data_IF_529066041039
#
_entry.id   IF_529066041039
#
_cell.length_a   1.000
_cell.length_b   1.000
_cell.length_c   1.000
_cell.angle_alpha   90.00
_cell.angle_beta   90.00
_cell.angle_gamma   90.00
#
_symmetry.space_group_name_H-M   'P 1'
#
loop_
_entity.id
_entity.type
_entity.pdbx_description
1 polymer ?
#
# COMPACT_ATOMS: atom_id res chain seq x y z
N UNK A 1 15.65 11.33 -16.73
CA UNK A 1 14.98 11.21 -18.01
C UNK A 1 13.37 10.99 -17.79
N UNK A 2 12.62 11.87 -18.41
CA UNK A 2 11.69 12.39 -18.19
C UNK A 2 10.57 12.04 -19.46
N UNK A 3 9.25 11.06 -19.42
CA UNK A 3 8.71 10.52 -20.77
C UNK A 3 7.81 11.41 -20.83
N UNK A 4 7.38 11.84 -21.90
CA UNK A 4 6.36 12.75 -22.75
C UNK A 4 4.57 11.33 -22.76
N UNK A 5 3.70 11.42 -22.66
CA UNK A 5 2.62 10.88 -22.10
C UNK A 5 2.56 9.47 -22.19
N UNK A 6 1.13 9.11 -21.65
CA UNK A 6 1.08 7.97 -20.54
C UNK A 6 1.79 6.62 -21.61
N UNK A 7 2.07 5.59 -20.05
CA UNK A 7 3.21 4.87 -21.26
C UNK A 7 2.08 3.07 -22.17
N UNK A 8 2.18 3.23 -23.01
CA UNK A 8 0.99 2.41 -23.89
C UNK A 8 1.09 1.00 -23.40
N UNK A 9 1.98 0.36 -22.83
CA UNK A 9 1.58 -0.96 -22.39
C UNK A 9 2.46 -1.39 -20.98
N UNK A 10 2.22 -2.18 -19.78
CA UNK A 10 3.06 -2.78 -18.93
C UNK A 10 4.57 -2.79 -19.37
N UNK A 11 4.59 -3.33 -20.37
CA UNK A 11 6.25 -3.61 -21.09
C UNK A 11 6.67 -2.01 -21.07
N UNK A 12 5.94 -1.01 -21.46
CA UNK A 12 6.52 -0.23 -21.94
C UNK A 12 6.67 0.77 -20.62
N UNK A 13 5.60 0.72 -19.81
CA UNK A 13 5.59 1.10 -17.92
C UNK A 13 6.76 0.35 -17.15
N UNK A 14 7.23 -0.74 -17.18
CA UNK A 14 8.34 -1.30 -16.41
C UNK A 14 9.49 -0.82 -16.95
N UNK A 15 9.97 -0.72 -18.50
CA UNK A 15 11.20 -0.18 -19.24
C UNK A 15 10.77 1.29 -18.61
N UNK A 16 9.85 1.85 -18.52
CA UNK A 16 10.13 3.29 -18.06
C UNK A 16 10.94 3.29 -16.65
N UNK A 17 10.41 2.78 -16.14
CA UNK A 17 10.48 2.55 -14.55
C UNK A 17 12.08 2.22 -14.52
N UNK A 18 12.41 1.15 -15.26
CA UNK A 18 13.59 0.78 -14.97
C UNK A 18 14.95 1.21 -15.72
N UNK A 19 14.36 2.49 -16.42
CA UNK A 19 15.55 3.30 -17.37
C UNK A 19 15.74 4.74 -16.44
N UNK A 20 15.07 4.97 -15.57
CA UNK A 20 14.91 5.96 -14.52
C UNK A 20 16.03 5.58 -13.56
N UNK A 21 16.26 3.98 -13.23
CA UNK A 21 16.81 3.58 -11.64
C UNK A 21 18.22 3.16 -12.51
N UNK A 22 19.54 2.96 -12.59
CA UNK A 22 20.37 2.57 -12.55
C UNK A 22 21.09 1.06 -11.77
N UNK A 23 19.78 0.51 -11.27
CA UNK A 23 19.77 -0.91 -10.43
C UNK A 23 18.20 -1.78 -10.55
N UNK A 24 18.38 -3.08 -10.77
CA UNK A 24 17.14 -3.63 -10.55
C UNK A 24 16.74 -3.66 -9.62
N UNK A 25 17.43 -3.74 -8.37
CA UNK A 25 16.68 -3.55 -7.10
C UNK A 25 16.23 -2.24 -6.83
N UNK A 26 16.46 -1.04 -7.19
CA UNK A 26 16.02 0.20 -7.25
C UNK A 26 15.03 0.46 -8.21
N UNK A 27 14.89 0.03 -9.02
CA UNK A 27 13.42 -0.86 -9.98
C UNK A 27 12.63 -0.51 -9.49
N UNK A 28 12.75 -1.99 -8.77
CA UNK A 28 11.82 -2.89 -8.25
C UNK A 28 11.14 -1.73 -6.97
N UNK A 29 11.88 -1.32 -6.06
CA UNK A 29 11.61 -0.06 -5.03
C UNK A 29 10.65 0.67 -5.61
N UNK A 30 10.79 1.05 -6.96
CA UNK A 30 9.81 2.15 -7.23
C UNK A 30 8.97 1.74 -7.83
N UNK A 31 9.03 0.52 -8.49
CA UNK A 31 7.29 0.10 -9.11
C UNK A 31 6.78 -0.43 -7.59
N UNK A 32 7.50 -1.04 -6.59
CA UNK A 32 6.22 -1.12 -5.56
C UNK A 32 5.96 0.26 -4.70
N UNK A 33 6.55 1.06 -4.45
CA UNK A 33 6.32 2.70 -4.46
C UNK A 33 5.00 3.01 -5.32
N UNK A 34 5.14 2.77 -6.35
CA UNK A 34 4.56 3.32 -7.48
C UNK A 34 2.56 2.76 -7.03
N UNK A 35 2.87 1.12 -6.83
CA UNK A 35 1.77 0.33 -6.62
C UNK A 35 1.35 0.31 -5.84
N UNK A 36 2.00 1.01 -4.25
CA UNK A 36 1.47 1.75 -3.25
C UNK A 36 0.77 2.74 -3.61
N UNK A 37 1.47 3.52 -3.84
CA UNK A 37 0.43 4.89 -4.50
C UNK A 37 -0.75 5.11 -5.23
N UNK A 38 -0.42 3.92 -6.37
CA UNK A 38 -1.83 3.75 -7.35
C UNK A 38 -2.90 3.11 -6.52
N UNK A 39 -2.70 2.24 -5.60
CA UNK A 39 -3.48 1.24 -5.12
C UNK A 39 -4.19 2.55 -3.07
N UNK A 40 -3.36 3.88 -3.07
CA UNK A 40 -3.85 4.28 -2.70
C UNK A 40 -4.89 5.58 -3.15
N UNK A 41 -4.79 5.17 -4.30
CA UNK A 41 -6.00 6.56 -5.21
C UNK A 41 -6.88 6.05 -5.56
N UNK A 42 -7.02 4.56 -4.98
CA UNK A 42 -8.69 3.72 -5.38
C UNK A 42 -8.81 3.28 -4.02
N UNK A 43 -8.02 3.72 -2.99
CA UNK A 43 -8.81 3.32 -1.46
C UNK A 43 -9.74 4.33 -0.92
N UNK A 44 -11.42 3.42 -0.87
CA UNK A 44 -12.06 4.05 0.39
C UNK A 44 -11.73 4.78 1.20
N UNK A 45 -12.35 5.84 2.12
CA UNK A 45 -12.53 6.47 3.19
C UNK A 45 -11.58 5.37 4.12
N UNK A 46 -10.64 5.83 4.68
CA UNK A 46 -9.77 5.18 5.51
C UNK A 46 -8.73 6.49 5.64
N UNK A 47 -7.32 4.86 6.47
CA UNK A 47 -5.97 5.97 6.04
C UNK A 47 -4.81 4.86 6.22
N UNK A 48 -4.14 4.72 5.20
CA UNK A 48 -2.98 3.72 5.37
C UNK A 48 -1.95 3.94 6.59
N UNK A 49 -1.97 2.95 7.28
CA UNK A 49 -0.66 2.60 8.22
C UNK A 49 0.40 1.75 7.82
N UNK A 50 1.60 1.83 8.91
CA UNK A 50 2.26 0.79 9.21
C UNK A 50 3.46 1.18 8.17
N UNK A 51 3.98 0.30 7.17
CA UNK A 51 5.04 0.78 6.77
C UNK A 51 4.90 1.31 5.38
N UNK A 52 4.40 1.06 4.97
CA UNK A 52 3.54 1.68 3.77
C UNK A 52 3.41 3.11 4.04
N UNK A 53 2.83 3.33 5.15
CA UNK A 53 2.57 4.76 4.92
C UNK A 53 3.98 5.55 4.95
N UNK A 54 4.92 4.97 6.07
CA UNK A 54 6.21 5.55 6.03
C UNK A 54 6.74 5.50 4.79
N UNK A 55 6.64 4.31 3.48
CA UNK A 55 7.24 4.86 2.47
C UNK A 55 6.61 5.77 1.67
N UNK A 56 5.20 6.02 1.87
CA UNK A 56 4.43 7.05 1.04
C UNK A 56 4.65 8.20 1.62
N UNK A 57 4.96 8.69 2.78
CA UNK A 57 5.44 9.99 3.48
C UNK A 57 6.76 10.34 2.93
N UNK A 58 8.01 9.38 3.32
CA UNK A 58 9.65 9.48 3.35
C UNK A 58 10.06 8.85 1.79
N UNK A 59 9.61 8.02 1.29
CA UNK A 59 10.46 7.76 -0.09
C UNK A 59 11.43 7.08 0.22
N UNK A 60 12.34 7.47 -0.53
CA UNK A 60 13.41 5.93 -0.68
C UNK A 60 14.14 6.03 0.72
N UNK A 61 13.54 6.86 1.67
CA UNK A 61 14.70 7.17 3.39
C UNK A 61 14.09 5.95 3.89
N UNK A 62 13.22 4.82 3.87
CA UNK A 62 12.42 3.69 4.71
C UNK A 62 12.56 2.84 4.54
N UNK A 63 12.73 1.64 5.15
CA UNK A 63 12.44 0.34 5.25
C UNK A 63 11.70 0.07 4.08
N UNK A 64 12.19 -1.10 3.20
CA UNK A 64 11.49 -1.43 2.07
C UNK A 64 10.11 -2.58 2.33
N UNK A 65 9.08 -2.18 2.06
CA UNK A 65 7.65 -2.96 2.04
C UNK A 65 7.20 -2.70 0.80
N UNK A 66 6.28 -3.61 1.05
CA UNK A 66 5.42 -4.78 -0.14
C UNK A 66 3.90 -4.70 0.42
N UNK A 67 3.59 -4.52 1.29
CA UNK A 67 2.07 -4.78 1.91
C UNK A 67 1.71 -3.15 2.13
N UNK A 68 0.70 -3.44 1.92
CA UNK A 68 -0.54 -2.05 1.58
C UNK A 68 -1.48 -2.08 3.22
N UNK A 69 -1.09 -1.82 4.31
CA UNK A 69 -1.87 -1.78 5.35
C UNK A 69 -3.06 -0.54 5.83
N UNK A 70 -3.99 -0.67 6.14
CA UNK A 70 -5.16 0.53 6.15
C UNK A 70 -6.10 0.30 7.48
N UNK A 71 -6.55 1.52 8.13
CA UNK A 71 -7.55 1.63 8.74
C UNK A 71 -8.78 2.26 7.94
N UNK A 72 -10.07 1.54 8.15
CA UNK A 72 -11.01 1.49 7.86
C UNK A 72 -12.48 1.92 8.75
N UNK A 73 -12.88 3.02 8.70
CA UNK A 73 -13.85 3.81 9.24
C UNK A 73 -15.55 3.41 9.28
N UNK A 74 -15.60 2.49 8.46
CA UNK A 74 -16.93 1.48 8.23
C UNK A 74 -16.70 0.34 8.23
N UNK A 75 -17.76 -0.51 8.25
CA UNK A 75 -18.15 -2.42 8.01
C UNK A 75 -17.41 -2.46 7.03
N UNK A 76 -16.65 -3.54 7.44
CA UNK A 76 -16.00 -4.46 6.74
C UNK A 76 -16.56 -4.71 4.99
N UNK A 77 -18.00 -5.28 4.96
CA UNK A 77 -18.82 -5.42 3.89
C UNK A 77 -18.82 -3.79 3.00
N UNK A 78 -18.94 -2.93 3.35
CA UNK A 78 -19.08 -1.46 2.79
C UNK A 78 -17.74 -0.96 2.17
N UNK A 79 -16.83 -1.24 3.21
CA UNK A 79 -15.37 -1.13 2.41
C UNK A 79 -15.02 -2.00 1.19
N UNK A 80 -15.13 -3.08 1.70
CA UNK A 80 -14.75 -3.80 0.66
C UNK A 80 -15.61 -3.58 -0.75
N UNK A 81 -17.53 -3.65 -0.42
CA UNK A 81 -17.85 -2.96 -1.95
C UNK A 81 -17.54 -1.77 -2.53
N UNK A 82 -17.46 -0.81 -1.79
CA UNK A 82 -16.71 0.71 -2.49
C UNK A 82 -15.30 0.21 -2.87
N UNK A 83 -14.40 -0.41 -2.41
CA UNK A 83 -13.41 -1.01 -2.76
C UNK A 83 -13.02 -1.76 -3.86
N UNK A 84 -14.12 -2.51 -4.21
CA UNK A 84 -14.04 -3.75 -5.90
C UNK A 84 -14.48 -2.66 -6.26
N UNK A 85 -15.56 -1.52 -6.34
CA UNK A 85 -15.67 -0.66 -7.28
C UNK A 85 -14.81 0.38 -8.10
N UNK A 86 -14.32 0.67 -6.76
CA UNK A 86 -13.00 1.84 -6.91
C UNK A 86 -11.99 1.04 -7.91
N UNK A 87 -11.63 -0.09 -7.58
CA UNK A 87 -10.23 -0.95 -8.50
C UNK A 87 -11.13 -1.14 -9.86
N UNK A 88 -12.36 -1.27 -9.73
CA UNK A 88 -12.79 -1.63 -11.25
C UNK A 88 -13.33 -0.68 -12.13
N UNK A 89 -13.39 0.72 -11.53
CA UNK A 89 -13.28 1.76 -12.09
C UNK A 89 -11.94 2.55 -12.66
N UNK A 90 -10.84 2.13 -11.29
CA UNK A 90 -9.46 2.10 -11.99
C UNK A 90 -9.04 3.59 -11.84
N UNK A 91 -7.49 3.71 -12.09
CA UNK A 91 -7.21 5.41 -11.49
C UNK A 91 -5.77 5.65 -12.72
N UNK A 92 -5.91 6.39 -13.75
CA UNK A 92 -4.77 6.59 -15.03
C UNK A 92 -4.69 5.54 -15.78
N UNK A 93 -5.51 4.62 -15.79
CA UNK A 93 -5.45 3.24 -16.88
C UNK A 93 -4.71 1.76 -15.82
N UNK A 94 -4.80 2.64 -14.20
CA UNK A 94 -4.68 0.93 -13.79
C UNK A 94 -5.90 0.24 -13.16
N UNK A 95 -6.05 -0.33 -12.94
CA UNK A 95 -7.44 -1.11 -12.84
C UNK A 95 -6.81 -2.30 -11.34
N UNK A 96 -8.09 -2.68 -10.38
CA UNK A 96 -7.67 -3.84 -10.01
C UNK A 96 -8.84 -4.71 -9.93
N UNK A 97 -8.10 -5.73 -8.89
CA UNK A 97 -9.48 -6.79 -8.33
C UNK A 97 -8.97 -7.40 -6.86
N UNK A 98 -9.65 -7.08 -5.72
CA UNK A 98 -9.79 -7.69 -4.88
C UNK A 98 -10.06 -9.02 -4.73
N UNK A 99 -9.34 -9.82 -3.60
CA UNK A 99 -8.82 -10.94 -3.38
C UNK A 99 -9.22 -11.28 -1.85
N UNK A 100 -10.18 -12.02 -1.03
CA UNK A 100 -10.33 -11.61 0.37
C UNK A 100 -9.33 -13.18 0.64
N UNK A 101 -8.71 -13.31 1.66
CA UNK A 101 -8.24 -14.88 2.27
C UNK A 101 -8.74 -14.67 3.53
N UNK A 102 -7.86 -15.38 4.71
CA UNK A 102 -8.70 -15.99 5.75
C UNK A 102 -7.60 -15.22 6.49
N UNK A 103 -8.93 -14.33 7.52
CA UNK A 103 -8.39 -14.04 8.58
C UNK A 103 -7.34 -14.62 9.36
N UNK A 104 -6.23 -14.65 10.26
CA UNK A 104 -5.75 -15.43 11.31
C UNK A 104 -6.86 -15.21 12.49
N UNK A 105 -6.93 -16.32 13.10
CA UNK A 105 -7.95 -16.42 14.19
C UNK A 105 -6.73 -16.74 15.45
N UNK A 106 -5.82 -15.67 16.18
CA UNK A 106 -5.04 -16.20 17.46
C UNK A 106 -6.08 -16.13 18.40
N UNK A 107 -6.09 -17.16 19.32
CA UNK A 107 -6.74 -17.20 20.24
C UNK A 107 -7.06 -16.05 21.70
N UNK A 108 -5.56 -15.76 21.46
CA UNK A 108 -5.15 -14.50 22.75
C UNK A 108 -5.64 -13.08 22.05
N UNK A 109 -6.02 -12.63 20.66
CA UNK A 109 -6.35 -11.52 19.86
C UNK A 109 -7.63 -11.36 20.17
N UNK A 110 -8.41 -10.08 20.76
CA UNK A 110 -9.83 -9.42 20.38
C UNK A 110 -9.73 -9.59 18.62
N UNK A 111 -11.26 -9.89 18.21
CA UNK A 111 -11.33 -10.16 16.82
C UNK A 111 -11.60 -8.40 16.57
N UNK A 112 -11.71 -7.43 16.55
CA UNK A 112 -11.01 -6.36 16.72
C UNK A 112 -9.48 -5.55 16.13
N UNK A 113 -8.68 -6.30 16.59
CA UNK A 113 -7.45 -6.30 16.60
C UNK A 113 -6.67 -6.93 15.62
N UNK A 114 -7.66 -8.20 14.80
CA UNK A 114 -7.20 -8.74 13.32
C UNK A 114 -7.44 -8.23 12.35
N UNK A 115 -5.99 -7.82 11.88
CA UNK A 115 -6.17 -7.16 10.47
C UNK A 115 -6.95 -8.50 9.34
N UNK A 116 -7.59 -7.93 8.84
CA UNK A 116 -8.43 -8.95 7.72
C UNK A 116 -7.43 -8.71 6.06
N UNK A 117 -7.08 -9.97 5.87
CA UNK A 117 -5.83 -9.65 4.91
C UNK A 117 -6.87 -10.02 3.59
N UNK A 118 -5.96 -9.10 2.20
CA UNK A 118 -6.63 -9.31 0.93
C UNK A 118 -5.11 -9.30 -0.07
N UNK A 119 -5.65 -10.16 -0.77
CA UNK A 119 -4.57 -9.48 -2.17
C UNK A 119 -5.31 -8.52 -2.89
N UNK A 120 -4.68 -7.40 -3.54
CA UNK A 120 -5.35 -6.50 -4.69
C UNK A 120 -3.86 -6.82 -6.06
N UNK A 121 -5.12 -7.90 -7.30
CA UNK A 121 -4.90 -7.56 -8.10
C UNK A 121 -4.09 -6.99 -9.23
N UNK A 122 -3.37 -6.50 -9.57
CA UNK A 122 -3.61 -4.35 -10.09
C UNK A 122 -3.00 -5.02 -11.74
N UNK A 123 -3.57 -4.16 -12.24
CA UNK A 123 -3.75 -4.70 -13.87
C UNK A 123 -3.22 -2.83 -14.47
N UNK A 124 -2.37 -2.81 -15.69
CA UNK A 124 -2.66 -1.35 -16.52
C UNK A 124 -2.87 -1.56 -17.58
N UNK A 125 -3.56 -1.01 -18.14
CA UNK A 125 -4.41 -1.27 -19.60
C UNK A 125 -5.10 -2.67 -20.04
N UNK A 126 -5.66 -3.00 -19.33
CA UNK A 126 -6.31 -4.34 -19.08
C UNK A 126 -5.29 -5.50 -19.04
N UNK A 127 -4.15 -5.48 -18.75
CA UNK A 127 -3.14 -6.47 -18.70
C UNK A 127 -2.26 -6.49 -17.43
N UNK A 128 -2.34 -7.59 -16.72
CA UNK A 128 -1.33 -8.17 -15.57
C UNK A 128 -0.43 -6.98 -15.00
N UNK A 129 -0.50 -6.31 -14.25
CA UNK A 129 1.41 -5.76 -13.82
C UNK A 129 1.48 -5.89 -12.44
N UNK A 130 1.02 -6.24 -11.58
CA UNK A 130 1.17 -6.42 -10.02
C UNK A 130 0.20 -7.45 -9.09
N UNK A 131 0.68 -7.30 -7.67
CA UNK A 131 0.05 -8.07 -7.01
C UNK A 131 0.52 -7.30 -5.45
N UNK A 132 -0.33 -6.67 -5.20
CA UNK A 132 0.27 -5.73 -3.50
C UNK A 132 -1.16 -6.64 -2.50
N UNK A 133 0.27 -7.30 -1.60
CA UNK A 133 -0.83 -7.92 -0.69
C UNK A 133 -1.41 -6.49 0.23
N UNK A 134 -2.34 -6.57 0.89
CA UNK A 134 -3.54 -5.60 1.54
C UNK A 134 -4.22 -6.04 2.66
N UNK A 135 -3.71 -5.64 3.98
CA UNK A 135 -4.17 -5.73 5.32
C UNK A 135 -5.17 -4.42 5.63
N UNK A 136 -6.41 -5.22 5.86
CA UNK A 136 -7.73 -3.83 6.27
C UNK A 136 -8.08 -4.28 8.24
N UNK A 137 -7.67 -3.13 8.93
CA UNK A 137 -7.97 -3.14 10.23
C UNK A 137 -9.11 -2.21 10.77
N UNK A 138 -9.75 -2.46 11.79
CA UNK A 138 -10.37 -1.68 12.10
C UNK A 138 -9.56 -0.26 12.29
N UNK A 139 -10.47 0.74 13.00
CA UNK A 139 -10.07 2.04 13.63
C UNK A 139 -10.70 2.23 15.03
N UNK A 140 -9.36 2.26 15.57
CA UNK A 140 -9.22 1.80 17.00
C UNK A 140 -8.97 2.88 17.80
N UNK A 141 -8.03 3.69 17.48
CA UNK A 141 -7.96 5.08 18.23
C UNK A 141 -8.15 6.39 16.94
N UNK A 142 -8.70 6.45 16.19
CA UNK A 142 -9.08 7.66 15.49
C UNK A 142 -7.79 7.20 14.88
N UNK A 143 -7.28 6.49 14.34
CA UNK A 143 -6.12 6.20 12.81
C UNK A 143 -6.87 6.82 11.52
N UNK A 144 -7.96 6.99 11.44
CA UNK A 144 -8.49 7.63 10.36
C UNK A 144 -9.06 8.85 10.74
N UNK A 145 -9.33 9.56 11.93
CA UNK A 145 -9.79 10.49 12.02
C UNK A 145 -9.23 11.92 11.53
N UNK A 146 -7.76 11.89 11.84
CA UNK A 146 -7.24 12.95 11.09
C UNK A 146 -5.91 12.65 10.56
N UNK A 147 -5.96 11.86 9.03
CA UNK A 147 -4.18 11.76 8.03
C UNK A 147 -4.16 12.80 7.83
N UNK A 148 -3.12 12.50 7.63
CA UNK A 148 -1.93 13.59 6.80
C UNK A 148 -2.08 13.06 4.95
N UNK A 149 -1.86 14.29 4.27
CA UNK A 149 -1.82 13.80 3.14
C UNK A 149 -0.76 14.01 2.84
N UNK A 150 -0.27 13.25 1.90
CA UNK A 150 0.88 12.52 1.40
C UNK A 150 0.66 11.76 0.05
N UNK A 151 1.75 11.70 -0.83
CA UNK A 151 3.02 11.08 -1.10
C UNK A 151 4.07 11.74 -0.86
N UNK A 152 5.32 11.35 -0.76
CA UNK A 152 6.70 11.99 -1.02
C UNK A 152 7.05 13.27 -2.40
N UNK A 153 7.56 14.34 -2.48
CA UNK A 153 7.63 14.78 -3.89
C UNK A 153 8.21 13.55 -4.50
N UNK A 154 9.14 13.03 -4.42
CA UNK A 154 10.08 11.94 -5.08
C UNK A 154 8.92 10.79 -5.90
N UNK A 155 7.64 10.61 -4.90
CA UNK A 155 7.24 9.61 -5.46
C UNK A 155 5.95 10.44 -6.76
N UNK A 156 5.32 11.74 -6.45
CA UNK A 156 4.91 12.21 -7.23
C UNK A 156 5.51 12.45 -8.60
N UNK A 157 7.20 12.72 -8.54
CA UNK A 157 7.94 13.15 -9.46
C UNK A 157 8.01 12.02 -10.43
N UNK A 158 7.90 10.62 -9.86
CA UNK A 158 8.31 9.51 -10.71
C UNK A 158 6.75 9.11 -11.75
N UNK A 159 6.05 9.33 -10.90
CA UNK A 159 4.87 9.46 -12.04
C UNK A 159 4.95 10.27 -13.17
N UNK A 160 5.43 11.51 -13.02
CA UNK A 160 5.30 12.50 -13.71
C UNK A 160 6.32 12.01 -14.96
N UNK A 161 7.60 11.64 -14.28
CA UNK A 161 9.06 10.87 -15.08
C UNK A 161 8.31 9.69 -16.23
N UNK A 162 7.73 8.85 -15.51
CA UNK A 162 7.28 7.89 -16.68
C UNK A 162 5.98 8.30 -17.41
N UNK A 163 5.85 9.79 -17.20
CA UNK A 163 4.64 9.86 -18.45
C UNK A 163 3.50 10.17 -17.78
N UNK A 164 3.03 10.07 -16.91
CA UNK A 164 1.53 9.78 -16.08
C UNK A 164 1.13 11.04 -15.20
N UNK A 165 0.02 10.82 -15.08
CA UNK A 165 -0.85 12.12 -14.17
C UNK A 165 0.02 12.18 -12.51
N UNK A 166 0.21 13.52 -12.22
CA UNK A 166 0.88 13.27 -10.61
C UNK A 166 -0.52 13.16 -10.13
N UNK A 167 0.04 11.99 -9.02
CA UNK A 167 -0.97 11.46 -8.49
C UNK A 167 -1.82 12.20 -7.19
N UNK A 168 -2.97 12.59 -7.04
CA UNK A 168 -3.89 13.21 -5.74
C UNK A 168 -2.60 12.74 -4.40
N UNK A 169 -2.88 13.56 -3.09
CA UNK A 169 -2.11 13.22 -1.97
C UNK A 169 -3.28 11.94 -1.07
N UNK A 170 -2.85 11.31 -0.95
CA UNK A 170 -3.06 9.66 -0.49
C UNK A 170 -3.61 9.46 1.25
N UNK A 171 -4.42 9.53 1.88
CA UNK A 171 -4.42 9.28 3.65
C UNK A 171 -4.10 8.60 3.77
N UNK A 172 -2.87 9.35 5.25
CA UNK A 172 -2.00 8.60 5.64
C UNK A 172 -2.43 8.75 7.45
N UNK A 173 -2.04 7.88 8.08
CA UNK A 173 -2.15 7.85 9.10
C UNK A 173 -0.81 8.87 9.82
N UNK A 174 -1.63 9.69 10.79
CA UNK A 174 0.23 10.92 11.03
C UNK A 174 1.21 9.80 12.03
N UNK A 175 2.09 10.44 12.26
CA UNK A 175 3.37 9.56 12.61
C UNK A 175 3.48 9.31 14.19
N UNK A 176 2.88 10.56 15.08
CA UNK A 176 2.93 9.87 16.19
C UNK A 176 1.62 8.94 16.63
N UNK A 177 0.32 8.68 15.74
CA UNK A 177 -0.01 7.57 15.80
C UNK A 177 0.56 6.31 15.60
N UNK A 178 1.16 6.48 14.80
CA UNK A 178 2.04 5.29 13.88
C UNK A 178 3.31 4.61 15.15
N UNK A 179 4.21 5.95 15.53
CA UNK A 179 4.60 5.47 17.01
C UNK A 179 4.06 4.90 18.22
N UNK A 180 2.96 5.43 18.71
CA UNK A 180 1.71 4.79 19.46
C UNK A 180 1.82 3.31 19.20
N UNK A 181 1.19 3.06 18.32
CA UNK A 181 0.98 1.39 17.90
C UNK A 181 2.26 1.07 17.79
N UNK A 182 3.29 1.21 17.16
CA UNK A 182 4.38 0.46 17.33
C UNK A 182 4.80 0.14 18.53
N UNK A 183 4.83 1.36 19.26
CA UNK A 183 5.18 1.22 21.21
C UNK A 183 4.84 -0.13 21.91
N UNK A 184 3.03 -0.27 21.54
CA UNK A 184 2.16 -1.24 21.87
C UNK A 184 2.34 -2.13 21.26
N UNK A 185 2.43 -2.56 20.32
CA UNK A 185 2.92 -3.52 19.93
C UNK A 185 3.99 -4.50 20.27
N UNK A 186 5.13 -3.48 21.01
CA UNK A 186 6.37 -4.16 21.15
C UNK A 186 6.46 -3.97 22.41
N UNK A 187 5.77 -3.33 23.20
CA UNK A 187 5.18 -3.06 25.04
C UNK A 187 4.24 -4.53 25.20
N UNK A 188 3.48 -4.79 24.25
CA UNK A 188 2.24 -6.20 25.21
C UNK A 188 3.13 -7.04 25.88
N UNK A 189 2.59 -7.73 26.44
CA UNK A 189 2.85 -8.95 27.49
C UNK A 189 2.43 -10.18 26.36
N UNK A 190 3.37 -11.09 26.46
CA UNK A 190 3.46 -11.90 25.48
C UNK A 190 3.69 -11.70 23.75
N UNK A 191 4.58 -11.02 23.21
CA UNK A 191 4.73 -10.03 21.89
C UNK A 191 5.57 -11.18 20.91
N UNK A 192 4.48 -12.08 21.13
CA UNK A 192 5.13 -13.21 19.96
C UNK A 192 4.67 -13.10 18.23
N UNK A 193 3.77 -11.58 18.26
CA UNK A 193 3.90 -10.49 16.86
C UNK A 193 4.95 -9.98 16.30
N UNK A 194 6.29 -9.83 17.22
CA UNK A 194 7.48 -9.53 16.96
C UNK A 194 8.11 -10.64 16.24
N UNK A 195 7.92 -11.92 15.79
CA UNK A 195 8.71 -12.95 15.86
C UNK A 195 8.10 -13.37 14.31
N UNK A 196 7.09 -13.61 13.61
CA UNK A 196 6.84 -13.66 12.35
C UNK A 196 7.12 -13.24 11.18
N UNK A 197 8.68 -13.06 10.54
CA UNK A 197 9.44 -13.22 9.80
C UNK A 197 9.68 -14.84 9.16
N UNK A 198 8.98 -14.82 7.95
CA UNK A 198 9.02 -16.23 7.89
C UNK A 198 10.88 -16.78 8.19
N UNK A 199 10.78 -17.55 8.47
CA UNK A 199 12.22 -17.99 8.89
C UNK A 199 13.00 -18.74 7.67
N UNK A 200 14.37 -18.18 7.39
CA UNK A 200 15.15 -18.66 6.09
C UNK A 200 15.00 -20.27 5.71
N UNK A 201 14.78 -20.93 4.82
CA UNK A 201 14.38 -22.00 4.39
C UNK A 201 15.97 -22.45 4.76
N UNK A 202 16.37 -23.81 5.03
CA UNK A 202 17.68 -24.70 5.80
C UNK A 202 18.50 -24.64 4.12
N UNK A 203 19.86 -24.24 4.38
CA UNK A 203 20.80 -24.55 3.66
C UNK A 203 20.49 -26.10 2.46
#
# INVERSE_FOLDING_TARGET
>A
MSYIGAPTSVRSLERRIRNLEGDDGLALRRRIGMALVVLGQMLPDGAIKGGSAMALCYGRGTRFTRDLDAARVQPLSAFRSDFEESLSAGWAGFTGRLIQKAAPRPSAVPTAYVMQPFEVKLNYRGRPWCTVNFELGHNEIGDADKPAYRPSADLIELFTEVGLTAPRPVAVMRADRQIAQKLHAVSGAGSERARFGRPPAPR
#
